data_IF_030511202790
#
_entry.id   IF_030511202790
#
_cell.length_a   1.000
_cell.length_b   1.000
_cell.length_c   1.000
_cell.angle_alpha   90.00
_cell.angle_beta   90.00
_cell.angle_gamma   90.00
#
_symmetry.space_group_name_H-M   'P 1'
#
loop_
_entity.id
_entity.type
_entity.pdbx_description
1 polymer ?
#
# COMPACT_ATOMS: atom_id res chain seq x y z
N UNK A 1 -10.69 -37.14 -8.68
CA UNK A 1 -9.74 -36.16 -9.50
C UNK A 1 -8.37 -35.94 -8.92
N UNK A 2 -7.58 -35.95 -8.77
CA UNK A 2 -5.76 -35.62 -8.69
C UNK A 2 -6.27 -33.52 -8.95
N UNK A 3 -5.36 -33.60 -8.38
CA UNK A 3 -4.68 -31.80 -8.07
C UNK A 3 -4.63 -31.21 -9.69
N UNK A 4 -2.94 -32.13 -9.48
CA UNK A 4 -2.98 -31.82 -11.40
C UNK A 4 -3.69 -31.49 -12.54
N UNK A 5 -4.30 -32.62 -12.56
CA UNK A 5 -5.73 -32.61 -13.37
C UNK A 5 -6.67 -31.44 -13.47
N UNK A 6 -6.55 -31.22 -12.11
CA UNK A 6 -7.92 -30.26 -11.78
C UNK A 6 -7.33 -28.87 -12.24
N UNK A 7 -5.83 -28.42 -11.70
CA UNK A 7 -5.26 -27.31 -12.15
C UNK A 7 -5.56 -27.08 -13.97
N UNK A 8 -4.72 -27.99 -14.26
CA UNK A 8 -4.60 -27.83 -15.71
C UNK A 8 -5.88 -28.00 -16.58
N UNK A 9 -7.02 -28.58 -16.01
CA UNK A 9 -8.30 -28.07 -16.56
C UNK A 9 -8.80 -26.56 -15.80
N UNK A 10 -8.85 -26.42 -14.90
CA UNK A 10 -8.85 -24.71 -14.99
C UNK A 10 -8.12 -23.55 -15.54
N UNK A 11 -7.10 -24.00 -15.62
CA UNK A 11 -5.91 -23.42 -16.30
C UNK A 11 -6.32 -22.95 -17.84
N UNK A 12 -7.07 -24.19 -18.13
CA UNK A 12 -7.01 -23.96 -19.66
C UNK A 12 -8.90 -23.73 -20.04
N UNK A 13 -9.67 -23.19 -19.11
CA UNK A 13 -10.96 -23.32 -19.27
C UNK A 13 -11.04 -21.36 -19.73
N UNK A 14 -12.05 -21.26 -20.03
CA UNK A 14 -11.87 -19.51 -20.62
C UNK A 14 -13.14 -19.38 -19.02
N UNK A 15 -13.90 -19.86 -18.32
CA UNK A 15 -14.83 -19.84 -17.71
C UNK A 15 -14.00 -20.45 -15.97
N UNK A 16 -13.15 -20.03 -15.55
CA UNK A 16 -12.76 -21.38 -14.53
C UNK A 16 -13.31 -21.17 -13.15
N UNK A 17 -14.32 -20.25 -13.18
CA UNK A 17 -15.44 -20.16 -12.01
C UNK A 17 -15.98 -20.53 -12.20
N UNK A 18 -17.08 -21.17 -13.27
CA UNK A 18 -18.16 -21.73 -13.82
C UNK A 18 -17.66 -23.32 -13.17
N UNK A 19 -16.70 -23.49 -13.82
CA UNK A 19 -15.79 -25.07 -14.01
C UNK A 19 -15.46 -25.54 -12.52
N UNK A 20 -15.23 -24.48 -11.58
CA UNK A 20 -14.90 -24.81 -10.18
C UNK A 20 -16.36 -25.01 -9.54
N UNK A 21 -17.40 -24.56 -9.96
CA UNK A 21 -18.93 -24.89 -9.72
C UNK A 21 -19.21 -26.18 -9.77
N UNK A 22 -18.42 -26.27 -11.14
CA UNK A 22 -19.46 -27.47 -11.54
C UNK A 22 -18.59 -28.82 -10.80
N UNK A 23 -17.04 -28.93 -10.13
CA UNK A 23 -16.42 -29.27 -9.31
C UNK A 23 -17.24 -30.06 -7.99
N UNK A 24 -17.65 -28.64 -7.37
CA UNK A 24 -18.45 -28.43 -6.19
C UNK A 24 -19.78 -29.44 -6.53
N UNK A 25 -20.07 -29.10 -7.88
CA UNK A 25 -21.61 -29.83 -7.60
C UNK A 25 -21.00 -31.18 -8.19
N UNK A 26 -20.12 -32.02 -8.51
CA UNK A 26 -20.00 -33.22 -8.89
C UNK A 26 -19.50 -33.97 -7.62
N UNK A 27 -19.59 -33.40 -6.62
CA UNK A 27 -19.39 -34.05 -5.50
C UNK A 27 -17.29 -33.61 -5.16
N UNK A 28 -16.49 -32.83 -5.44
CA UNK A 28 -15.08 -32.65 -5.35
C UNK A 28 -15.41 -31.50 -4.16
N UNK A 29 -14.37 -32.00 -3.46
CA UNK A 29 -14.42 -31.05 -2.13
C UNK A 29 -12.74 -30.68 -2.12
N UNK A 30 -13.12 -29.48 -2.71
CA UNK A 30 -12.20 -28.78 -3.53
C UNK A 30 -10.93 -28.28 -1.77
N UNK A 31 -11.29 -28.04 -0.74
CA UNK A 31 -10.80 -27.62 0.44
C UNK A 31 -9.46 -28.86 0.58
N UNK A 32 -10.10 -29.93 0.19
CA UNK A 32 -8.95 -30.64 0.48
C UNK A 32 -7.62 -30.93 0.01
N UNK A 33 -7.43 -29.93 -1.05
CA UNK A 33 -6.46 -29.46 -1.93
C UNK A 33 -5.41 -28.78 -1.13
N UNK A 34 -6.13 -27.98 0.31
CA UNK A 34 -5.63 -26.97 0.19
C UNK A 34 -4.01 -27.38 1.13
N UNK A 35 -3.67 -28.35 1.50
CA UNK A 35 -2.68 -29.16 1.80
C UNK A 35 -1.54 -29.18 0.30
N UNK A 36 -2.27 -29.37 -0.41
CA UNK A 36 -1.21 -29.25 -2.30
C UNK A 36 0.02 -28.04 -2.03
N UNK A 37 0.98 -28.70 -2.48
CA UNK A 37 2.29 -27.17 -2.45
C UNK A 37 1.95 -26.38 -3.22
N UNK A 38 1.13 -27.07 -4.75
CA UNK A 38 0.76 -25.79 -5.49
C UNK A 38 -0.55 -25.32 -5.58
N UNK A 39 -1.46 -25.49 -4.68
CA UNK A 39 -2.54 -24.57 -3.76
C UNK A 39 -2.16 -23.19 -4.79
N UNK A 40 -1.14 -22.43 -3.99
CA UNK A 40 -1.35 -20.82 -3.96
C UNK A 40 -0.67 -20.70 -5.57
N UNK A 41 -0.69 -21.41 -6.29
CA UNK A 41 -0.15 -21.35 -7.89
C UNK A 41 -1.86 -21.25 -8.27
N UNK A 42 -2.49 -21.77 -7.83
CA UNK A 42 -4.10 -22.07 -8.54
C UNK A 42 -5.02 -20.72 -7.98
N UNK A 43 -4.29 -20.23 -6.96
CA UNK A 43 -5.61 -19.40 -6.09
C UNK A 43 -4.98 -18.06 -6.63
N UNK A 44 -3.36 -17.93 -6.62
CA UNK A 44 -3.76 -16.32 -7.20
C UNK A 44 -3.73 -16.17 -8.87
N UNK A 45 -3.76 -17.57 -9.77
CA UNK A 45 -4.07 -17.50 -11.20
C UNK A 45 -5.29 -17.33 -11.11
N UNK A 46 -6.48 -17.72 -10.43
CA UNK A 46 -7.76 -17.82 -9.90
C UNK A 46 -8.18 -16.44 -9.92
N UNK A 47 -7.46 -15.93 -8.69
CA UNK A 47 -7.76 -14.64 -8.16
C UNK A 47 -6.98 -13.53 -9.36
N UNK A 48 -6.11 -13.47 -10.16
CA UNK A 48 -5.69 -12.74 -11.57
C UNK A 48 -6.31 -12.87 -12.49
N UNK A 49 -6.86 -14.15 -13.15
CA UNK A 49 -7.99 -14.29 -14.11
C UNK A 49 -9.09 -13.65 -14.26
N UNK A 50 -9.86 -13.51 -13.00
CA UNK A 50 -10.73 -12.96 -12.40
C UNK A 50 -11.10 -11.44 -11.93
N UNK A 51 -10.26 -10.94 -11.93
CA UNK A 51 -9.55 -9.63 -11.01
C UNK A 51 -10.67 -9.53 -9.70
N UNK A 52 -10.15 -10.62 -8.58
CA UNK A 52 -11.12 -10.58 -7.90
C UNK A 52 -12.79 -10.69 -7.25
N UNK A 53 -13.22 -10.45 -8.78
CA UNK A 53 -14.57 -10.45 -9.13
C UNK A 53 -15.34 -12.17 -8.40
N UNK A 54 -14.49 -12.80 -8.14
CA UNK A 54 -14.61 -14.27 -7.90
C UNK A 54 -14.63 -14.86 -6.68
N UNK A 55 -14.22 -13.83 -5.66
CA UNK A 55 -13.86 -14.28 -4.07
C UNK A 55 -14.50 -14.93 -3.51
N UNK A 56 -15.71 -14.53 -3.56
CA UNK A 56 -16.67 -15.09 -2.92
C UNK A 56 -16.92 -16.42 -3.53
N UNK A 57 -16.93 -16.99 -4.39
CA UNK A 57 -16.99 -18.19 -4.81
C UNK A 57 -15.38 -18.83 -4.84
N UNK A 58 -14.47 -18.66 -4.72
CA UNK A 58 -13.09 -18.72 -4.57
C UNK A 58 -13.22 -19.42 -2.40
N UNK A 59 -13.65 -18.56 -1.96
CA UNK A 59 -14.17 -18.42 -0.20
C UNK A 59 -15.15 -19.60 -0.14
N UNK A 60 -16.62 -19.33 -0.67
CA UNK A 60 -17.47 -20.96 -0.71
C UNK A 60 -17.16 -22.34 -1.31
N UNK A 61 -16.23 -22.38 -2.06
CA UNK A 61 -15.48 -23.30 -2.65
C UNK A 61 -14.39 -24.09 -1.97
N UNK A 62 -14.60 -23.15 0.04
CA UNK A 62 -13.08 -23.61 0.62
C UNK A 62 -11.69 -23.25 0.01
N UNK A 63 -11.40 -22.61 -1.06
CA UNK A 63 -9.92 -22.42 -1.24
C UNK A 63 -9.08 -21.57 -0.04
N UNK A 64 -7.86 -21.92 0.24
CA UNK A 64 -7.06 -20.94 1.27
C UNK A 64 -6.61 -19.87 0.21
N UNK A 65 -7.22 -19.14 0.73
CA UNK A 65 -6.64 -17.51 -0.10
C UNK A 65 -5.74 -16.53 0.77
N UNK A 66 -4.83 -17.67 1.83
CA UNK A 66 -3.93 -17.01 2.61
C UNK A 66 -2.42 -17.57 1.51
N UNK A 67 -2.42 -18.85 1.10
CA UNK A 67 -1.95 -19.81 0.22
C UNK A 67 -0.55 -18.65 -1.08
N UNK A 68 0.36 -18.37 -1.03
CA UNK A 68 1.75 -17.74 -0.95
C UNK A 68 1.69 -18.96 -2.65
N UNK A 69 2.20 -18.20 -4.16
CA UNK A 69 2.32 -18.81 -4.99
C UNK A 69 3.60 -19.44 -5.17
N UNK A 70 4.29 -21.02 -5.04
CA UNK A 70 5.19 -21.43 -4.68
C UNK A 70 6.40 -20.78 -5.09
N UNK A 71 6.24 -20.51 -6.52
CA UNK A 71 7.24 -19.87 -7.02
C UNK A 71 7.65 -18.22 -7.14
N UNK A 72 6.79 -17.74 -7.04
CA UNK A 72 6.77 -16.19 -6.51
C UNK A 72 6.90 -15.66 -5.37
N UNK A 73 6.05 -16.56 -4.36
CA UNK A 73 5.75 -16.48 -2.82
C UNK A 73 4.63 -14.83 -3.11
N UNK A 74 4.04 -14.59 -4.23
CA UNK A 74 2.73 -13.62 -3.89
C UNK A 74 1.73 -14.44 -3.14
N UNK A 75 0.97 -13.51 -2.76
CA UNK A 75 -0.54 -13.92 -2.64
C UNK A 75 -1.46 -13.19 -2.84
N UNK A 76 -2.91 -14.16 -3.02
CA UNK A 76 -4.23 -13.55 -3.68
C UNK A 76 -4.33 -11.92 -2.91
N UNK A 77 -3.60 -11.62 -1.73
CA UNK A 77 -3.63 -10.09 -1.16
C UNK A 77 -2.93 -9.06 -2.63
N UNK A 78 -1.47 -9.46 -2.66
CA UNK A 78 -0.39 -9.17 -2.88
C UNK A 78 -1.07 -8.41 -4.10
N UNK A 79 -1.50 -9.54 -4.95
CA UNK A 79 -2.19 -9.50 -6.56
C UNK A 79 -3.08 -8.44 -6.55
N UNK A 80 -4.21 -8.57 -5.91
CA UNK A 80 -5.52 -7.64 -5.61
C UNK A 80 -4.45 -6.08 -5.09
N UNK A 81 -3.93 -5.71 -4.52
CA UNK A 81 -3.57 -4.57 -4.08
C UNK A 81 -1.95 -4.29 -5.27
N UNK A 82 -1.52 -5.15 -6.14
CA UNK A 82 -1.25 -5.11 -7.00
C UNK A 82 -1.56 -4.45 -8.66
N UNK A 83 -2.69 -4.48 -8.08
CA UNK A 83 -4.00 -4.87 -9.60
C UNK A 83 -4.38 -3.33 -9.23
N UNK A 84 -4.84 -2.82 -7.87
CA UNK A 84 -5.01 -1.53 -7.61
C UNK A 84 -7.19 -1.83 -7.03
N UNK A 85 -7.51 -3.21 -7.14
CA UNK A 85 -8.88 -3.77 -6.68
C UNK A 85 -9.31 -3.53 -5.30
N UNK A 86 -9.83 -1.92 -4.91
CA UNK A 86 -10.35 -1.62 -3.67
C UNK A 86 -11.12 -2.60 -3.09
N UNK A 87 -12.49 -2.95 -3.96
CA UNK A 87 -13.70 -3.87 -3.17
C UNK A 87 -13.00 -4.79 -2.65
N UNK A 88 -12.28 -5.90 -3.86
CA UNK A 88 -11.73 -7.30 -3.38
C UNK A 88 -10.61 -7.45 -2.34
N UNK A 89 -9.47 -6.17 -2.98
CA UNK A 89 -8.55 -6.06 -1.50
C UNK A 89 -9.20 -6.02 -0.13
N UNK A 90 -10.38 -5.12 0.20
CA UNK A 90 -10.67 -5.01 1.32
C UNK A 90 -11.46 -6.21 2.02
N UNK A 91 -12.51 -7.30 0.76
CA UNK A 91 -12.88 -8.30 1.23
C UNK A 91 -11.74 -9.36 1.48
N UNK A 92 -10.73 -9.23 0.94
CA UNK A 92 -9.59 -10.17 1.96
C UNK A 92 -8.93 -9.76 3.00
N UNK A 93 -9.07 -8.63 3.24
CA UNK A 93 -8.09 -7.82 4.77
C UNK A 93 -9.21 -8.31 5.47
N UNK A 94 -10.49 -7.99 5.81
CA UNK A 94 -11.35 -8.70 6.74
C UNK A 94 -11.64 -10.19 6.81
N UNK A 95 -10.87 -10.64 5.77
CA UNK A 95 -11.05 -12.51 6.45
C UNK A 95 -10.16 -13.43 6.45
N UNK A 96 -8.85 -12.55 6.20
CA UNK A 96 -7.02 -13.03 6.67
C UNK A 96 -6.74 -12.95 7.73
N UNK A 97 -5.86 -13.54 8.20
CA UNK A 97 -4.99 -13.74 9.54
C UNK A 97 -4.03 -12.61 9.10
N UNK A 98 -3.24 -11.87 10.60
CA UNK A 98 -2.28 -10.86 10.57
C UNK A 98 -1.00 -11.62 9.66
N UNK A 99 -0.48 -12.87 10.04
CA UNK A 99 1.01 -13.39 9.19
C UNK A 99 0.07 -13.19 7.50
N UNK A 100 -0.99 -13.34 7.57
CA UNK A 100 -1.10 -13.11 5.89
C UNK A 100 -1.42 -12.01 4.67
N UNK A 101 -1.93 -11.08 5.91
CA UNK A 101 -1.79 -9.61 5.86
C UNK A 101 -0.55 -8.86 5.48
N UNK A 102 0.41 -9.39 6.48
CA UNK A 102 1.55 -8.89 6.43
C UNK A 102 2.72 -9.63 5.60
N UNK A 103 2.38 -10.89 4.93
CA UNK A 103 3.23 -11.70 4.00
C UNK A 103 4.02 -10.89 3.24
N UNK A 104 5.92 -11.08 2.72
CA UNK A 104 6.08 -10.82 1.58
C UNK A 104 6.54 -11.70 1.03
N UNK A 105 6.47 -11.46 -0.60
CA UNK A 105 6.89 -12.60 -0.99
C UNK A 105 8.66 -12.76 -1.82
N UNK A 106 8.85 -13.11 -2.51
CA UNK A 106 10.57 -13.51 -2.83
C UNK A 106 11.38 -12.31 -2.76
N UNK A 107 10.25 -11.00 -3.42
CA UNK A 107 11.72 -10.33 -4.13
C UNK A 107 11.04 -8.94 -2.86
N UNK A 108 10.27 -9.25 -1.85
CA UNK A 108 10.27 -8.51 -1.13
C UNK A 108 8.99 -7.39 -0.97
N UNK A 109 8.32 -7.91 -1.72
CA UNK A 109 6.83 -6.90 -1.97
C UNK A 109 5.75 -7.45 -0.71
N UNK A 110 4.71 -6.21 -0.51
CA UNK A 110 3.86 -7.10 -0.01
C UNK A 110 2.58 -6.22 0.04
N UNK A 111 1.56 -6.59 0.52
CA UNK A 111 0.15 -6.02 0.72
C UNK A 111 0.45 -4.70 0.82
N UNK A 112 0.54 -3.72 2.27
CA UNK A 112 1.45 -2.65 2.61
C UNK A 112 2.40 -1.85 0.82
N UNK A 113 3.37 -2.45 0.59
CA UNK A 113 4.39 -1.45 -0.58
C UNK A 113 3.32 -1.34 -2.07
N UNK A 114 1.89 -2.59 -2.05
CA UNK A 114 1.39 -2.44 -3.41
C UNK A 114 0.51 -1.21 -3.24
N UNK A 115 -0.49 -1.20 -2.38
CA UNK A 115 -1.13 0.04 -1.88
C UNK A 115 -0.51 1.36 -1.85
N UNK A 116 0.85 1.16 -1.10
CA UNK A 116 1.17 2.51 -1.52
C UNK A 116 1.49 2.95 -2.96
N UNK A 117 2.15 1.93 -3.33
CA UNK A 117 2.53 2.25 -5.26
C UNK A 117 1.29 2.48 -5.97
N UNK A 118 0.23 1.75 -5.56
CA UNK A 118 -1.19 2.04 -6.84
C UNK A 118 -1.51 3.45 -6.05
N UNK A 119 -1.76 3.86 -5.24
CA UNK A 119 -2.03 5.55 -4.51
C UNK A 119 -3.63 5.02 -4.04
N UNK A 120 -3.10 4.02 -2.78
CA UNK A 120 -4.85 3.90 -2.32
C UNK A 120 -4.50 4.47 -0.83
N UNK A 121 -4.71 5.74 -0.92
CA UNK A 121 -4.65 6.59 0.24
C UNK A 121 -5.38 7.25 0.22
N UNK A 122 -7.40 7.22 -0.43
CA UNK A 122 -8.20 7.93 0.16
C UNK A 122 -9.18 6.36 -0.21
N UNK A 123 -9.29 5.52 -0.67
CA UNK A 123 -10.05 4.30 -0.47
C UNK A 123 -10.11 3.58 0.75
N UNK A 124 -9.96 3.51 1.86
CA UNK A 124 -9.65 2.69 3.09
C UNK A 124 -8.65 1.73 3.28
N UNK A 125 -8.09 1.18 1.97
CA UNK A 125 -7.64 0.00 1.60
C UNK A 125 -6.40 0.15 2.52
N UNK A 126 -5.31 1.13 2.56
CA UNK A 126 -4.22 1.32 3.44
C UNK A 126 -4.72 1.37 5.00
N UNK A 127 -5.96 2.34 5.25
CA UNK A 127 -5.77 1.89 6.94
C UNK A 127 -6.57 0.69 7.39
N UNK A 128 -7.60 0.25 6.29
CA UNK A 128 -7.97 -0.84 7.11
C UNK A 128 -7.01 -2.23 6.83
N UNK A 129 -5.68 -2.19 5.71
CA UNK A 129 -4.73 -3.09 6.47
C UNK A 129 -3.85 -2.97 7.66
N UNK A 130 -3.60 -1.22 7.41
CA UNK A 130 -3.11 -0.96 9.24
C UNK A 130 -3.78 -0.85 10.42
N UNK A 131 -4.78 -1.04 10.42
CA UNK A 131 -5.27 -1.50 11.61
C UNK A 131 -5.36 -2.54 11.93
N UNK A 132 -4.98 -3.44 11.52
CA UNK A 132 -4.56 -4.98 11.43
C UNK A 132 -3.07 -5.12 11.91
N UNK A 133 -2.02 -3.90 12.37
CA UNK A 133 -1.10 -3.83 12.63
C UNK A 133 -1.01 -3.80 14.17
N UNK A 134 -0.74 -4.89 14.38
CA UNK A 134 -0.34 -4.04 16.06
C UNK A 134 0.54 -3.55 16.07
N UNK A 135 0.28 -2.01 15.84
CA UNK A 135 0.97 -0.48 16.73
C UNK A 135 1.36 -0.39 18.07
N UNK A 136 2.07 -0.32 18.19
CA UNK A 136 3.03 -1.06 19.48
C UNK A 136 2.29 -0.81 20.27
N UNK A 137 1.83 -1.14 21.70
CA UNK A 137 1.48 -0.70 22.62
C UNK A 137 2.70 -0.48 23.73
N UNK A 138 3.31 -0.01 22.98
CA UNK A 138 4.76 0.88 22.88
C UNK A 138 4.53 2.17 22.73
N UNK A 139 4.20 2.45 21.93
CA UNK A 139 3.54 3.93 20.97
C UNK A 139 2.70 4.89 21.45
N UNK A 140 1.37 3.92 22.07
CA UNK A 140 0.33 4.93 22.68
C UNK A 140 0.45 5.48 23.74
N UNK A 141 0.48 6.86 24.19
CA UNK A 141 0.18 7.23 25.71
C UNK A 141 -0.73 6.72 26.56
N UNK A 142 -0.78 6.10 27.68
CA UNK A 142 -0.92 5.29 28.74
C UNK A 142 -2.49 5.44 28.67
N UNK A 143 -3.14 7.10 28.40
CA UNK A 143 -3.95 7.91 28.48
C UNK A 143 -5.63 7.45 27.21
N UNK A 144 -4.93 6.53 26.18
CA UNK A 144 -6.10 6.01 24.89
C UNK A 144 -5.94 4.25 25.79
N UNK A 145 -5.82 3.77 26.63
CA UNK A 145 -6.14 2.79 26.51
C UNK A 145 -7.21 2.06 27.47
N UNK A 146 -8.21 3.18 27.27
CA UNK A 146 -9.68 2.81 27.66
C UNK A 146 -9.97 2.82 26.66
N UNK A 147 -10.27 2.05 25.78
CA UNK A 147 -11.74 1.16 24.80
C UNK A 147 -11.17 0.08 24.52
N UNK A 148 -11.69 -1.05 24.68
CA UNK A 148 -12.36 -2.03 23.82
C UNK A 148 -11.64 -2.79 22.84
N UNK A 149 -10.39 -3.54 23.13
CA UNK A 149 -10.26 -5.11 22.59
C UNK A 149 -9.15 -5.55 23.43
N UNK A 150 -9.64 -5.41 24.93
CA UNK A 150 -8.66 -6.62 26.12
C UNK A 150 -8.96 -8.28 25.79
N UNK A 151 -7.98 -8.66 24.68
CA UNK A 151 -8.31 -9.67 25.14
C UNK A 151 -7.46 -10.34 26.22
N UNK A 152 -8.54 -10.76 27.38
CA UNK A 152 -7.80 -11.41 28.40
C UNK A 152 -6.24 -12.37 28.27
N UNK A 153 -5.42 -11.96 28.54
CA UNK A 153 -4.42 -12.76 28.72
C UNK A 153 -4.64 -13.88 30.49
N UNK A 154 -5.46 -14.75 30.32
CA UNK A 154 -6.03 -15.60 31.15
C UNK A 154 -5.48 -16.46 30.97
N UNK A 155 -4.19 -16.98 31.88
CA UNK A 155 -3.01 -18.21 32.54
C UNK A 155 -3.72 -19.35 32.10
N UNK A 156 -2.56 -19.80 30.96
CA UNK A 156 -1.72 -21.24 31.35
C UNK A 156 -0.65 -20.99 30.21
N UNK A 157 0.13 -21.30 30.86
CA UNK A 157 1.67 -21.28 30.45
C UNK A 157 2.26 -21.55 29.11
N UNK A 158 2.61 -20.61 28.00
CA UNK A 158 3.48 -20.60 27.14
C UNK A 158 4.87 -19.34 27.16
N UNK A 159 6.30 -19.97 27.80
CA UNK A 159 6.99 -18.98 27.82
C UNK A 159 7.50 -18.75 26.20
N UNK A 160 6.91 -17.50 26.06
CA UNK A 160 7.64 -16.81 24.40
C UNK A 160 8.79 -16.13 24.54
N UNK A 161 9.96 -17.07 24.77
CA UNK A 161 11.43 -16.47 24.53
C UNK A 161 11.35 -15.13 23.85
N UNK A 162 11.34 -14.43 24.39
CA UNK A 162 12.04 -12.39 23.52
C UNK A 162 12.16 -12.41 22.38
N UNK A 163 13.13 -13.23 22.16
CA UNK A 163 13.99 -13.93 21.06
C UNK A 163 13.29 -13.99 19.49
N UNK A 164 11.88 -14.41 19.58
CA UNK A 164 11.67 -14.45 18.15
C UNK A 164 11.15 -12.73 17.53
N UNK A 165 11.30 -12.07 17.85
CA UNK A 165 11.01 -10.33 17.87
C UNK A 165 11.63 -10.07 17.37
N UNK A 166 12.61 -10.85 17.17
CA UNK A 166 14.55 -10.12 16.34
C UNK A 166 14.23 -10.61 14.94
N UNK A 167 13.98 -11.62 14.79
CA UNK A 167 13.50 -12.40 13.15
C UNK A 167 12.71 -11.78 12.51
N UNK A 168 11.16 -10.64 12.79
CA UNK A 168 10.39 -10.48 12.24
C UNK A 168 11.30 -8.84 11.21
N UNK A 169 11.91 -9.64 9.80
CA UNK A 169 11.91 -8.51 8.90
C UNK A 169 10.46 -7.67 8.42
N UNK A 170 9.74 -8.61 8.78
CA UNK A 170 8.16 -7.99 8.50
C UNK A 170 7.78 -6.77 8.46
N UNK A 171 7.95 -5.60 7.77
CA UNK A 171 6.90 -4.12 7.93
C UNK A 171 7.98 -3.91 8.24
N UNK A 172 9.65 -3.72 7.88
CA UNK A 172 10.60 -2.74 7.79
C UNK A 172 9.91 -1.69 6.67
N UNK A 173 8.78 -1.51 6.02
CA UNK A 173 8.80 -0.41 5.11
C UNK A 173 8.21 1.01 5.63
N UNK A 174 9.73 1.96 5.47
CA UNK A 174 9.59 3.30 5.49
C UNK A 174 10.53 3.02 3.77
N UNK A 175 9.92 3.50 2.87
CA UNK A 175 10.44 4.16 1.46
C UNK A 175 10.94 5.71 2.39
N UNK A 176 12.13 5.85 1.72
CA UNK A 176 11.81 7.60 1.37
C UNK A 176 11.18 8.20 1.08
N UNK A 177 11.37 9.47 1.00
CA UNK A 177 9.93 10.08 0.46
C UNK A 177 10.21 10.29 -0.92
N UNK A 178 11.18 10.30 -1.72
CA UNK A 178 11.65 9.93 -3.10
C UNK A 178 11.51 8.52 -3.72
N UNK A 179 11.64 7.34 -3.02
CA UNK A 179 11.55 6.02 -3.13
C UNK A 179 9.87 5.53 -3.50
N UNK A 180 9.02 6.37 -2.05
CA UNK A 180 7.93 6.17 -2.77
C UNK A 180 7.13 7.06 -3.82
N UNK A 181 7.35 8.38 -4.08
CA UNK A 181 6.99 9.33 -5.06
C UNK A 181 7.70 8.68 -6.41
N UNK A 182 8.49 7.77 -6.67
CA UNK A 182 9.28 7.20 -7.58
C UNK A 182 8.21 5.69 -8.02
N UNK A 183 7.99 5.44 -6.98
CA UNK A 183 6.80 3.83 -7.02
C UNK A 183 5.72 4.07 -6.86
N UNK A 184 5.06 5.17 -6.95
CA UNK A 184 3.58 5.58 -7.44
C UNK A 184 3.62 5.66 -8.51
N UNK A 185 2.39 4.56 -9.12
CA UNK A 185 1.55 4.70 -10.57
C UNK A 185 0.68 5.27 -11.14
N UNK A 186 0.25 6.29 -10.22
CA UNK A 186 -0.60 7.61 -10.37
C UNK A 186 -0.03 8.79 -10.82
N UNK A 187 -1.08 9.04 -12.03
CA UNK A 187 -1.14 10.92 -11.86
C UNK A 187 -1.62 11.27 -11.04
N UNK A 188 -2.65 11.12 -10.09
CA UNK A 188 -4.08 11.50 -9.69
C UNK A 188 -2.97 12.37 -8.50
N UNK A 189 -3.33 13.73 -8.38
CA UNK A 189 -2.53 14.68 -7.00
C UNK A 189 -3.30 14.32 -6.49
N UNK A 190 -4.76 14.12 -6.07
CA UNK A 190 -5.46 14.03 -4.56
C UNK A 190 -4.77 12.63 -4.01
N UNK A 191 -4.61 11.61 -5.56
CA UNK A 191 -4.21 9.85 -4.50
C UNK A 191 -3.12 10.24 -4.19
N UNK A 192 -2.18 10.80 -4.94
CA UNK A 192 -0.86 11.09 -4.45
C UNK A 192 -0.93 11.71 -2.90
N UNK A 193 -1.06 12.77 -3.11
CA UNK A 193 -0.84 13.44 -1.43
C UNK A 193 -1.37 12.33 -0.31
N UNK A 194 -3.16 11.64 -0.74
CA UNK A 194 -3.35 10.92 0.24
C UNK A 194 -2.50 10.09 0.70
N UNK A 195 -1.69 9.45 -0.30
CA UNK A 195 -0.55 8.24 0.34
C UNK A 195 0.17 8.89 1.07
N UNK A 196 0.89 9.86 1.00
CA UNK A 196 1.73 10.83 1.46
C UNK A 196 1.62 11.53 2.87
N UNK A 197 0.36 11.85 2.98
CA UNK A 197 -0.71 12.12 4.24
C UNK A 197 -0.62 10.88 5.52
N UNK A 198 -0.90 9.53 4.66
CA UNK A 198 -1.40 8.14 5.68
C UNK A 198 0.35 7.72 6.05
N UNK A 199 1.59 8.01 4.74
CA UNK A 199 2.86 7.83 5.28
C UNK A 199 3.88 8.58 6.32
N UNK A 200 3.61 9.68 5.92
CA UNK A 200 3.53 10.74 7.19
C UNK A 200 2.96 10.29 8.64
N UNK A 201 1.19 9.94 8.75
CA UNK A 201 1.38 9.51 10.10
C UNK A 201 1.65 8.19 10.55
N UNK A 202 1.84 7.67 9.72
CA UNK A 202 2.70 5.86 9.78
C UNK A 202 4.06 6.67 10.51
N UNK A 203 4.78 7.39 9.96
CA UNK A 203 6.38 7.43 9.94
C UNK A 203 6.68 8.46 11.03
N UNK A 204 5.75 9.38 11.23
CA UNK A 204 6.07 10.35 12.96
C UNK A 204 6.95 9.87 13.93
N UNK A 205 7.02 8.17 14.14
CA UNK A 205 7.21 8.14 15.23
C UNK A 205 8.93 7.55 14.97
N UNK A 206 9.55 7.08 13.58
CA UNK A 206 10.87 6.21 13.28
C UNK A 206 11.83 8.00 12.72
N UNK A 207 11.34 9.08 12.60
CA UNK A 207 11.84 10.28 11.72
C UNK A 207 12.90 10.76 12.63
N UNK A 208 12.74 10.02 14.28
CA UNK A 208 14.70 10.72 14.44
C UNK A 208 15.81 10.60 14.82
N UNK A 209 16.12 10.32 13.53
CA UNK A 209 17.43 9.45 13.14
C UNK A 209 17.51 10.32 11.63
N UNK A 210 17.97 11.24 11.65
CA UNK A 210 18.58 12.00 10.71
C UNK A 210 20.20 11.59 10.65
N UNK A 211 20.90 10.96 10.01
CA UNK A 211 22.36 11.11 9.81
C UNK A 211 22.95 12.28 10.58
N UNK A 212 24.05 11.97 11.20
CA UNK A 212 24.77 12.65 11.16
C UNK A 212 25.80 13.71 10.64
N UNK A 213 26.10 13.00 9.45
CA UNK A 213 26.39 13.70 7.95
C UNK A 213 25.24 14.93 7.25
N UNK A 214 25.91 16.18 7.57
CA UNK A 214 25.05 16.80 7.09
C UNK A 214 25.24 16.95 5.45
N UNK A 215 26.18 16.30 4.73
CA UNK A 215 26.34 16.40 3.21
C UNK A 215 25.15 15.66 2.55
N UNK A 216 25.09 14.08 3.16
CA UNK A 216 24.37 12.83 2.86
C UNK A 216 22.76 13.73 2.99
N UNK A 217 22.48 14.17 4.42
CA UNK A 217 21.31 14.50 5.07
C UNK A 217 20.78 15.70 3.51
N UNK A 218 22.04 16.94 3.26
CA UNK A 218 21.30 18.23 2.16
C UNK A 218 20.94 17.33 1.15
N UNK A 219 21.81 16.24 0.35
CA UNK A 219 21.64 15.79 -1.01
C UNK A 219 20.72 15.07 -0.78
N UNK A 220 19.87 13.72 -0.16
CA UNK A 220 18.38 13.45 0.51
C UNK A 220 17.40 14.68 0.27
N UNK A 221 17.51 15.74 1.47
CA UNK A 221 16.35 16.36 1.29
C UNK A 221 16.37 17.27 -0.17
N UNK A 222 17.76 17.43 -0.97
CA UNK A 222 17.40 18.27 -2.73
C UNK A 222 16.81 16.97 -3.09
N UNK A 223 16.88 15.75 -3.61
CA UNK A 223 16.63 15.08 -4.09
C UNK A 223 15.26 14.85 -3.88
N UNK A 224 14.35 14.76 -2.84
CA UNK A 224 12.63 14.11 -2.40
C UNK A 224 12.69 15.91 -2.65
N UNK A 225 13.18 17.50 -2.72
CA UNK A 225 12.43 18.41 -3.40
C UNK A 225 11.94 18.16 -4.34
N UNK A 226 12.97 17.94 -5.23
CA UNK A 226 13.20 17.92 -6.54
C UNK A 226 11.91 16.94 -7.40
N UNK A 227 11.90 16.08 -7.04
CA UNK A 227 10.77 14.73 -7.33
C UNK A 227 8.96 15.17 -6.79
N UNK A 228 9.36 15.76 -5.93
CA UNK A 228 7.76 16.47 -5.25
C UNK A 228 7.45 17.59 -6.09
N UNK A 229 8.66 18.60 -6.50
CA UNK A 229 8.62 19.74 -7.57
C UNK A 229 7.88 18.89 -8.79
N UNK A 230 8.51 18.05 -9.37
CA UNK A 230 7.83 17.20 -10.59
C UNK A 230 6.79 16.81 -10.90
N UNK A 231 6.43 15.90 -9.26
CA UNK A 231 5.48 14.79 -9.45
C UNK A 231 4.12 15.35 -8.74
N UNK A 232 4.72 16.46 -8.14
CA UNK A 232 2.98 17.30 -7.05
C UNK A 232 2.87 18.61 -7.80
N UNK A 233 4.18 19.44 -7.23
CA UNK A 233 3.81 21.15 -7.37
C UNK A 233 3.39 21.55 -8.96
N UNK A 234 4.31 21.10 -10.35
CA UNK A 234 4.55 21.88 -11.60
C UNK A 234 2.84 20.84 -11.86
N UNK A 235 2.44 19.57 -12.20
CA UNK A 235 1.09 19.59 -12.24
C UNK A 235 0.19 20.20 -11.49
N UNK A 236 0.40 20.36 -10.40
CA UNK A 236 -0.99 21.32 -9.69
C UNK A 236 -0.88 22.96 -10.13
N UNK A 237 0.26 23.32 -10.61
CA UNK A 237 0.28 24.45 -11.24
C UNK A 237 -0.39 25.01 -12.31
N UNK A 238 0.13 23.77 -13.40
CA UNK A 238 -0.85 23.43 -14.57
C UNK A 238 -2.65 23.35 -14.58
N UNK A 239 -2.60 22.65 -13.66
CA UNK A 239 -4.35 22.11 -13.37
C UNK A 239 -5.12 23.51 -12.90
N UNK A 240 -4.30 24.51 -11.84
CA UNK A 240 -5.02 25.64 -11.79
C UNK A 240 -5.80 26.55 -12.71
N UNK A 241 -5.00 26.29 -14.03
CA UNK A 241 -5.51 27.13 -15.08
C UNK A 241 -7.19 26.66 -15.93
N UNK A 242 -7.78 25.32 -14.86
CA UNK A 242 -8.64 24.67 -15.67
C UNK A 242 -10.02 24.21 -14.49
N UNK A 243 -9.77 24.25 -13.62
CA UNK A 243 -11.12 23.71 -12.47
C UNK A 243 -11.35 24.24 -11.41
N UNK A 244 -12.84 24.43 -11.00
CA UNK A 244 -13.09 25.03 -9.40
C UNK A 244 -12.68 24.09 -8.45
N UNK A 245 -12.40 22.75 -8.40
CA UNK A 245 -11.83 22.53 -7.30
C UNK A 245 -10.35 22.69 -6.55
N UNK A 246 -9.91 23.61 -7.06
CA UNK A 246 -8.03 23.90 -7.01
C UNK A 246 -8.37 24.75 -5.38
N UNK A 247 -9.06 24.94 -5.07
CA UNK A 247 -8.47 25.22 -3.57
C UNK A 247 -8.63 24.42 -3.22
N UNK A 248 -9.19 23.23 -2.95
CA UNK A 248 -9.03 22.47 -1.75
C UNK A 248 -8.04 21.34 -1.71
N UNK A 249 -8.12 21.07 -3.21
CA UNK A 249 -6.67 20.53 -3.21
C UNK A 249 -4.99 20.98 -3.32
N UNK A 250 -5.24 22.19 -3.46
CA UNK A 250 -3.68 23.22 -3.18
C UNK A 250 -4.15 23.35 -1.02
N UNK A 251 -4.77 23.16 -0.75
CA UNK A 251 -4.26 23.43 0.79
C UNK A 251 -4.20 22.29 1.46
N UNK A 252 -4.54 20.65 0.51
CA UNK A 252 -4.08 19.59 1.30
C UNK A 252 -2.48 19.62 0.83
N UNK A 253 -2.26 20.57 -0.46
CA UNK A 253 -0.66 20.45 -0.43
C UNK A 253 0.16 20.93 0.10
N UNK A 254 -0.67 22.55 0.34
CA UNK A 254 0.40 23.17 1.39
C UNK A 254 0.10 22.87 2.70
N UNK A 255 -0.69 22.12 3.25
CA UNK A 255 -0.51 21.04 4.91
C UNK A 255 0.80 20.51 4.43
N UNK A 256 0.41 19.47 3.38
CA UNK A 256 1.56 18.58 3.53
C UNK A 256 2.78 18.67 3.24
N UNK A 257 2.85 19.76 2.82
CA UNK A 257 4.59 20.75 2.43
C UNK A 257 5.28 20.88 3.62
N UNK A 258 4.04 21.77 4.25
CA UNK A 258 4.46 22.18 5.93
C UNK A 258 5.01 20.97 6.88
N UNK A 259 4.25 20.09 6.82
CA UNK A 259 4.14 18.74 7.52
C UNK A 259 5.67 17.77 7.22
N UNK A 260 5.95 17.79 5.80
CA UNK A 260 7.60 17.03 5.40
C UNK A 260 8.51 18.17 5.41
N UNK A 261 8.60 19.14 5.72
CA UNK A 261 9.51 20.14 6.14
C UNK A 261 9.71 20.56 7.85
N UNK A 262 8.80 20.31 8.65
CA UNK A 262 8.73 19.94 9.88
C UNK A 262 9.29 18.96 10.29
N UNK A 263 9.30 17.71 9.68
CA UNK A 263 9.94 16.19 9.72
C UNK A 263 10.83 16.36 8.76
N UNK A 264 11.50 17.64 8.54
CA UNK A 264 13.20 17.46 8.08
C UNK A 264 12.95 16.80 6.66
N UNK A 265 12.41 16.83 5.44
CA UNK A 265 12.06 16.13 4.01
C UNK A 265 12.66 17.21 3.52
N UNK A 266 12.20 18.09 3.59
CA UNK A 266 12.34 18.52 2.35
C UNK A 266 12.85 20.00 2.71
N UNK A 267 13.72 20.45 1.80
CA UNK A 267 14.62 22.18 1.67
C UNK A 267 13.37 23.32 1.36
N UNK A 268 13.18 24.30 3.06
CA UNK A 268 12.35 25.20 2.78
C UNK A 268 12.41 26.04 2.07
N UNK A 269 14.46 26.57 1.45
CA UNK A 269 14.60 27.72 0.64
C UNK A 269 14.42 27.06 -0.87
N UNK A 270 14.46 25.99 -0.93
CA UNK A 270 14.32 25.47 -2.55
C UNK A 270 12.44 25.60 -3.08
N UNK A 271 11.99 25.14 -2.06
CA UNK A 271 10.81 25.12 -2.08
C UNK A 271 10.02 26.53 -2.20
N UNK A 272 10.63 28.05 -1.40
CA UNK A 272 9.85 28.85 -1.59
C UNK A 272 10.25 29.46 -2.95
N UNK A 273 11.33 29.44 -3.12
CA UNK A 273 12.04 29.95 -4.88
C UNK A 273 11.62 29.13 -6.04
N UNK A 274 10.74 27.83 -5.57
CA UNK A 274 10.21 27.21 -6.51
C UNK A 274 8.57 27.50 -7.26
N UNK A 275 8.15 28.19 -5.78
CA UNK A 275 7.17 28.86 -5.42
C UNK A 275 6.57 29.97 -6.61
N UNK A 276 7.97 30.81 -6.31
CA UNK A 276 8.17 32.03 -6.66
C UNK A 276 8.54 31.97 -7.78
N UNK A 277 9.16 31.31 -8.60
CA UNK A 277 9.17 31.06 -9.82
C UNK A 277 8.30 30.55 -10.86
N UNK A 278 7.49 29.69 -9.98
CA UNK A 278 6.75 29.10 -10.82
C UNK A 278 4.99 29.76 -10.56
N UNK A 279 5.20 31.18 -10.09
CA UNK A 279 4.01 31.97 -10.25
C UNK A 279 3.49 32.40 -11.38
N UNK A 280 1.76 33.24 -11.63
CA UNK A 280 1.93 33.79 -13.02
C UNK A 280 2.71 35.26 -12.79
N UNK A 281 4.35 35.21 -12.96
CA UNK A 281 4.97 36.28 -12.79
C UNK A 281 5.58 36.45 -14.44
N UNK A 282 5.86 37.24 -15.19
CA UNK A 282 6.55 36.89 -16.44
C UNK A 282 6.51 36.45 -17.74
N UNK A 283 4.83 36.32 -17.83
CA UNK A 283 4.71 35.86 -19.49
C UNK A 283 3.65 37.52 -19.83
N UNK A 284 3.26 38.51 -19.01
CA UNK A 284 2.38 39.64 -19.94
C UNK A 284 3.69 40.73 -20.09
N UNK A 285 4.82 40.69 -19.28
CA UNK A 285 5.85 41.76 -19.62
C UNK A 285 6.60 42.07 -21.24
N UNK A 286 6.52 40.71 -21.80
CA UNK A 286 6.94 40.75 -23.09
C UNK A 286 6.58 40.44 -24.22
N UNK A 287 4.87 41.12 -24.41
CA UNK A 287 4.20 41.54 -25.33
C UNK A 287 4.05 43.01 -25.25
N UNK A 288 4.24 43.90 -24.07
CA UNK A 288 4.89 45.38 -24.72
C UNK A 288 5.56 46.12 -25.01
N UNK A 289 6.65 45.16 -24.94
CA UNK A 289 8.55 45.65 -25.43
C UNK A 289 8.23 45.26 -27.24
N UNK A 290 7.35 44.84 -28.06
CA UNK A 290 6.89 44.85 -29.25
C UNK A 290 5.92 45.49 -29.84
N UNK A 291 5.41 46.58 -28.98
CA UNK A 291 4.45 48.02 -29.68
C UNK A 291 5.22 49.44 -29.80
#
# INVERSE_FOLDING_TARGET
MDFSSLFANIRNSECPLSLLKSYVSDGVVLKDFNNCEEIGSLVCFLVSKTYGLGLKILFDCGLDMSASHHVTGDTPLIILCSEGLCGATKQLIDKLGPASLFHSNIIGLTAITQLLCRAHGACSCLESLLSHLYLCSVLLPSDLKTNNFAYKLGSSGLSYSEEVLRKDEGNQVLFTVEELLDRIKSDDIERIISVLQLWIKANLLRMAHTTEDDTVRNAQLTRNTNILEEKLIKPSLSYISCSKNNVSVMSKLGILLFQLIILGQLHRCLLIDMIIQSGPGDSENQNLANM
#
